data_IF_938544567107
#
_entry.id   IF_938544567107
#
_cell.length_a   1.000
_cell.length_b   1.000
_cell.length_c   1.000
_cell.angle_alpha   90.00
_cell.angle_beta   90.00
_cell.angle_gamma   90.00
#
_symmetry.space_group_name_H-M   'P 1'
#
loop_
_entity.id
_entity.type
_entity.pdbx_description
1 polymer ?
#
# COMPACT_ATOMS: atom_id res chain seq x y z
N UNK A 1 44.25 33.43 -45.06
CA UNK A 1 42.64 33.21 -44.81
C UNK A 1 42.55 31.99 -44.00
N UNK A 2 43.52 31.15 -43.90
CA UNK A 2 43.56 29.57 -42.97
C UNK A 2 43.47 29.69 -41.51
N UNK A 3 43.88 30.91 -41.12
CA UNK A 3 44.06 30.96 -39.66
C UNK A 3 42.67 31.53 -38.82
N UNK A 4 41.87 32.23 -39.61
CA UNK A 4 40.96 32.81 -38.91
C UNK A 4 39.34 31.82 -39.10
N UNK A 5 39.19 30.42 -39.67
CA UNK A 5 38.83 29.55 -39.64
C UNK A 5 39.10 28.74 -38.24
N UNK A 6 40.34 28.60 -38.22
CA UNK A 6 40.47 27.69 -37.04
C UNK A 6 40.08 27.70 -35.72
N UNK A 7 40.26 29.27 -35.61
CA UNK A 7 39.95 29.98 -34.13
C UNK A 7 38.63 29.89 -33.90
N UNK A 8 37.43 29.49 -35.09
CA UNK A 8 35.98 29.86 -34.88
C UNK A 8 35.98 28.24 -34.69
N UNK A 9 36.47 27.21 -34.65
CA UNK A 9 35.81 26.36 -34.66
C UNK A 9 36.72 25.63 -32.81
N UNK A 10 37.49 26.43 -32.51
CA UNK A 10 37.75 26.21 -31.12
C UNK A 10 37.71 26.94 -29.76
N UNK A 11 35.87 27.76 -30.34
CA UNK A 11 35.26 28.63 -29.52
C UNK A 11 34.00 27.98 -29.43
N UNK A 12 33.42 26.86 -30.33
CA UNK A 12 32.29 26.05 -30.15
C UNK A 12 32.69 24.70 -29.14
N UNK A 13 33.74 24.73 -28.40
CA UNK A 13 33.65 23.08 -27.74
C UNK A 13 33.12 23.40 -26.11
N UNK A 14 33.53 24.80 -25.70
CA UNK A 14 32.92 25.39 -24.70
C UNK A 14 31.69 25.45 -23.79
N UNK A 15 30.83 25.48 -24.77
CA UNK A 15 29.17 25.84 -24.82
C UNK A 15 28.29 24.58 -23.93
N UNK A 16 29.27 23.64 -23.78
CA UNK A 16 28.18 21.90 -23.19
C UNK A 16 29.09 22.27 -21.97
N UNK A 17 29.01 23.40 -20.90
CA UNK A 17 29.94 22.32 -19.58
C UNK A 17 29.21 23.25 -18.32
N UNK A 18 28.36 24.14 -18.52
CA UNK A 18 27.22 23.62 -17.21
C UNK A 18 26.54 22.87 -16.88
N UNK A 19 27.33 21.64 -16.46
CA UNK A 19 26.21 20.84 -15.24
C UNK A 19 26.16 21.39 -14.72
N UNK A 20 24.52 22.02 -13.91
CA UNK A 20 24.07 22.84 -13.48
C UNK A 20 24.06 21.86 -11.81
N UNK A 21 25.04 21.76 -10.85
CA UNK A 21 25.41 20.75 -10.15
C UNK A 21 23.97 20.90 -8.66
N UNK A 22 22.90 20.41 -9.24
CA UNK A 22 21.49 20.42 -8.62
C UNK A 22 22.20 20.51 -7.19
N UNK A 23 21.53 21.63 -6.66
CA UNK A 23 21.61 22.08 -5.35
C UNK A 23 20.96 20.56 -4.34
N UNK A 24 21.53 20.23 -3.38
CA UNK A 24 21.21 19.30 -2.62
C UNK A 24 19.82 19.18 -2.20
N UNK A 25 18.88 18.21 -2.92
CA UNK A 25 17.45 18.60 -2.56
C UNK A 25 17.44 18.58 -1.04
N UNK A 26 16.40 19.71 -0.38
CA UNK A 26 16.15 20.01 1.21
C UNK A 26 15.50 18.60 0.99
N UNK A 27 15.86 17.99 2.42
CA UNK A 27 15.38 16.60 2.93
C UNK A 27 13.73 17.14 3.44
N UNK A 28 12.86 16.41 2.85
CA UNK A 28 11.42 16.35 3.57
C UNK A 28 11.39 16.08 5.14
N UNK A 29 11.18 17.04 5.54
CA UNK A 29 11.00 16.64 7.34
C UNK A 29 9.83 15.85 7.91
N UNK A 30 9.96 14.16 7.45
CA UNK A 30 9.08 13.54 8.14
C UNK A 30 8.81 13.24 9.15
N UNK A 31 7.78 12.57 10.11
CA UNK A 31 7.63 12.66 11.25
C UNK A 31 6.82 11.21 11.56
N UNK A 32 7.24 9.83 11.55
CA UNK A 32 6.13 9.11 11.96
C UNK A 32 5.62 8.65 13.09
N UNK A 33 4.36 8.63 13.29
CA UNK A 33 3.83 8.35 14.61
C UNK A 33 4.19 6.76 15.39
N UNK A 34 4.54 5.49 14.50
CA UNK A 34 5.21 4.31 14.96
C UNK A 34 5.79 4.05 13.82
N UNK A 35 6.05 2.98 13.93
CA UNK A 35 7.32 1.46 12.86
C UNK A 35 6.05 0.99 11.78
N UNK A 36 6.04 0.25 11.35
CA UNK A 36 5.88 -1.03 10.40
C UNK A 36 4.34 -1.17 10.79
N UNK A 37 4.77 -1.91 12.21
CA UNK A 37 3.94 -2.86 12.82
C UNK A 37 2.59 -1.63 13.41
N UNK A 38 2.79 -0.33 14.08
CA UNK A 38 1.98 0.30 14.24
C UNK A 38 1.13 0.94 13.06
N UNK A 39 1.41 1.34 11.92
CA UNK A 39 1.44 1.41 10.22
C UNK A 39 0.34 0.71 9.95
N UNK A 40 0.62 -0.81 10.27
CA UNK A 40 -0.21 -2.05 9.80
C UNK A 40 -1.08 -1.80 10.71
N UNK A 41 -1.27 -1.91 11.97
CA UNK A 41 -2.13 -1.75 12.95
C UNK A 41 -3.13 -0.97 12.92
N UNK A 42 -3.13 0.34 13.12
CA UNK A 42 -3.93 1.51 13.14
C UNK A 42 -3.86 2.19 12.29
N UNK A 43 -3.72 1.86 11.13
CA UNK A 43 -4.31 2.54 10.11
C UNK A 43 -4.33 1.75 8.79
N UNK A 44 -3.78 0.98 8.11
CA UNK A 44 -4.13 -0.02 6.69
C UNK A 44 -5.04 -0.90 7.37
N UNK A 45 -4.91 -1.97 8.27
CA UNK A 45 -5.45 -2.79 9.20
C UNK A 45 -7.52 -2.57 9.27
N UNK A 46 -7.34 -1.43 9.95
CA UNK A 46 -9.09 -1.36 10.05
C UNK A 46 -9.38 -0.40 8.83
N UNK A 47 -8.84 -0.10 8.03
CA UNK A 47 -9.25 0.73 6.82
C UNK A 47 -9.69 -0.63 5.97
N UNK A 48 -8.55 -1.57 5.45
CA UNK A 48 -9.11 -2.76 4.55
C UNK A 48 -10.32 -3.56 5.55
N UNK A 49 -10.16 -4.01 6.84
CA UNK A 49 -11.35 -4.97 7.14
C UNK A 49 -12.65 -4.13 6.68
N UNK A 50 -12.17 -2.40 6.98
CA UNK A 50 -13.79 -1.93 6.43
C UNK A 50 -14.55 -2.11 4.80
N UNK A 51 -13.22 -2.60 4.46
CA UNK A 51 -13.35 -2.62 2.74
C UNK A 51 -14.08 -4.48 2.52
N UNK A 52 -13.67 -5.22 3.51
CA UNK A 52 -13.72 -6.63 3.25
C UNK A 52 -15.25 -6.48 4.08
N UNK A 53 -15.52 -5.92 5.30
CA UNK A 53 -16.70 -6.13 5.86
C UNK A 53 -17.89 -5.43 4.44
N UNK A 54 -17.72 -4.60 3.59
CA UNK A 54 -18.90 -3.84 3.18
C UNK A 54 -18.49 -4.98 1.79
N UNK A 55 -18.25 -5.71 1.73
CA UNK A 55 -18.20 -6.57 -0.05
C UNK A 55 -18.68 -7.83 0.30
N UNK A 56 -19.18 -8.21 -0.63
CA UNK A 56 -19.16 -9.67 -0.64
C UNK A 56 -20.36 -10.24 0.04
N UNK A 57 -20.66 -11.64 0.36
CA UNK A 57 -21.72 -11.77 1.23
C UNK A 57 -21.22 -13.04 2.45
N UNK A 58 -22.49 -13.06 3.07
CA UNK A 58 -22.54 -14.08 4.25
C UNK A 58 -23.22 -15.60 4.72
N UNK A 59 -23.27 -16.67 4.97
CA UNK A 59 -24.31 -17.45 5.14
C UNK A 59 -24.58 -17.25 6.19
N UNK A 60 -25.69 -16.75 6.88
CA UNK A 60 -26.37 -17.30 8.00
C UNK A 60 -27.43 -18.64 8.37
N UNK A 61 -28.31 -18.40 8.96
CA UNK A 61 -29.15 -19.98 9.72
C UNK A 61 -30.35 -19.51 8.60
N UNK A 62 -30.81 -18.31 8.08
CA UNK A 62 -31.85 -17.28 7.97
C UNK A 62 -31.50 -17.31 6.28
N UNK A 63 -30.35 -17.24 5.97
CA UNK A 63 -29.87 -17.27 4.46
C UNK A 63 -28.67 -16.67 4.12
N UNK A 64 -28.74 -15.81 2.77
CA UNK A 64 -27.76 -15.72 2.56
C UNK A 64 -27.73 -13.93 2.92
N UNK A 65 -26.86 -13.16 3.18
CA UNK A 65 -26.84 -12.04 3.85
C UNK A 65 -25.70 -11.17 2.87
N UNK A 66 -26.43 -10.12 1.95
CA UNK A 66 -25.53 -9.14 1.16
C UNK A 66 -24.70 -7.98 2.12
N UNK A 67 -23.37 -8.15 1.79
CA UNK A 67 -22.77 -6.81 2.91
C UNK A 67 -22.33 -5.54 2.02
N UNK A 68 -22.90 -5.68 0.80
CA UNK A 68 -23.18 -4.17 -0.39
C UNK A 68 -23.51 -3.00 0.92
N UNK A 69 -23.24 -2.21 0.76
CA UNK A 69 -23.69 -0.27 1.37
C UNK A 69 -25.14 -0.42 0.56
N UNK A 70 -25.79 0.05 1.58
CA UNK A 70 -27.26 0.39 1.01
C UNK A 70 -27.52 2.00 0.71
N UNK A 71 -26.95 2.52 1.56
CA UNK A 71 -26.63 4.06 1.09
C UNK A 71 -25.49 4.55 0.74
N UNK A 72 -25.86 5.99 0.16
CA UNK A 72 -24.80 6.73 -0.11
C UNK A 72 -23.96 6.89 1.12
N UNK A 73 -24.23 7.63 2.34
CA UNK A 73 -23.62 7.58 3.99
C UNK A 73 -22.30 6.38 3.72
N UNK A 74 -22.81 4.75 3.61
CA UNK A 74 -22.25 3.59 3.79
C UNK A 74 -21.18 3.33 2.77
N UNK A 75 -21.50 3.86 1.48
CA UNK A 75 -20.48 4.27 0.23
C UNK A 75 -19.58 5.24 0.23
N UNK A 76 -19.83 6.36 0.88
CA UNK A 76 -18.77 7.37 1.31
C UNK A 76 -17.57 6.81 2.17
N UNK A 77 -18.49 6.01 3.50
CA UNK A 77 -17.77 5.42 4.22
C UNK A 77 -16.60 4.69 4.08
N UNK A 78 -16.45 3.36 2.99
CA UNK A 78 -15.95 2.69 1.99
C UNK A 78 -15.23 3.39 1.32
N UNK A 79 -15.66 4.74 0.91
CA UNK A 79 -14.17 5.63 -0.12
C UNK A 79 -13.20 6.27 0.68
N UNK A 80 -13.75 6.42 2.30
CA UNK A 80 -12.92 7.18 2.90
C UNK A 80 -11.94 5.97 4.03
N UNK A 81 -12.18 4.68 3.82
CA UNK A 81 -11.53 3.42 4.21
C UNK A 81 -10.32 3.21 3.03
N UNK A 82 -10.74 3.33 1.21
CA UNK A 82 -9.97 3.06 0.41
C UNK A 82 -9.18 3.76 0.28
N UNK A 83 -9.33 5.23 0.38
CA UNK A 83 -8.71 6.48 0.40
C UNK A 83 -7.03 6.19 1.13
N UNK A 84 -7.26 5.64 2.84
CA UNK A 84 -6.44 5.33 3.98
C UNK A 84 -5.91 4.17 3.36
N UNK A 85 -6.35 3.40 2.93
CA UNK A 85 -5.54 2.13 2.00
C UNK A 85 -4.40 2.99 1.29
N UNK A 86 -4.85 3.55 0.44
CA UNK A 86 -4.22 3.95 -1.01
C UNK A 86 -2.83 4.96 -0.16
N UNK A 87 -3.60 5.79 0.91
CA UNK A 87 -2.47 6.62 1.63
C UNK A 87 -1.04 5.70 2.16
N UNK A 88 -1.97 4.83 2.74
CA UNK A 88 -0.69 3.63 3.77
C UNK A 88 0.26 3.39 2.88
N UNK A 89 -0.33 3.30 1.50
CA UNK A 89 0.99 2.58 0.88
C UNK A 89 2.16 3.74 0.17
N UNK A 90 1.40 4.98 0.57
CA UNK A 90 2.33 6.09 0.67
C UNK A 90 3.57 6.10 1.44
N UNK A 91 2.80 6.11 2.91
CA UNK A 91 3.57 6.00 4.05
C UNK A 91 4.27 4.58 4.12
N UNK A 92 4.24 3.89 3.75
CA UNK A 92 5.20 2.62 3.44
C UNK A 92 6.39 2.80 2.49
N UNK A 93 6.66 3.92 1.92
CA UNK A 93 7.67 4.56 0.88
C UNK A 93 8.28 5.85 1.37
N UNK A 94 7.80 6.17 2.89
CA UNK A 94 7.88 7.17 3.14
C UNK A 94 9.83 6.92 3.82
N UNK A 95 10.50 8.14 4.09
CA UNK A 95 11.80 7.41 4.34
C UNK A 95 11.70 7.18 6.11
N UNK A 96 12.16 6.24 6.54
CA UNK A 96 12.26 5.60 7.89
C UNK A 96 10.79 4.52 8.13
N UNK A 97 10.11 4.21 7.20
CA UNK A 97 9.42 3.52 7.12
C UNK A 97 9.43 2.40 6.23
N UNK A 98 10.03 2.84 5.06
CA UNK A 98 10.47 2.16 4.04
C UNK A 98 11.46 0.94 3.93
N UNK A 99 11.49 -0.10 3.40
CA UNK A 99 12.67 -1.22 4.13
C UNK A 99 14.06 -1.84 2.86
N UNK A 100 13.10 -1.43 1.74
CA UNK A 100 13.86 -1.41 0.34
C UNK A 100 13.38 -0.79 -0.94
N UNK A 101 14.15 -1.02 -1.79
CA UNK A 101 13.57 0.05 -3.15
C UNK A 101 13.41 -1.05 -4.19
N UNK A 102 13.01 -2.25 -3.52
CA UNK A 102 12.60 -3.72 -4.34
C UNK A 102 11.30 -4.12 -4.40
N UNK A 103 11.22 -5.33 -3.67
CA UNK A 103 10.00 -5.66 -3.68
C UNK A 103 8.97 -4.97 -2.62
N UNK A 104 9.76 -4.22 -1.66
CA UNK A 104 8.72 -3.42 -0.50
C UNK A 104 8.11 -2.35 -1.38
N UNK A 105 9.20 -0.90 -2.36
CA UNK A 105 8.55 -0.78 -3.11
C UNK A 105 7.47 -0.50 -3.87
N UNK A 106 7.40 -1.77 -4.64
CA UNK A 106 6.84 -2.69 -5.81
C UNK A 106 5.26 -2.94 -5.22
N UNK A 107 5.52 -3.41 -4.30
CA UNK A 107 4.10 -3.43 -3.69
C UNK A 107 3.69 -2.45 -2.90
N UNK A 108 3.95 -1.78 -2.19
CA UNK A 108 3.68 -0.17 -1.86
C UNK A 108 2.88 0.51 -2.57
N UNK A 109 3.52 0.25 -3.89
CA UNK A 109 2.93 1.33 -4.86
C UNK A 109 1.53 -0.12 -5.44
N UNK A 110 1.98 -1.10 -5.47
CA UNK A 110 0.44 -1.94 -5.79
C UNK A 110 -0.37 -1.95 -4.49
N UNK A 111 -0.33 -1.37 -3.41
CA UNK A 111 -1.51 -1.52 -2.26
C UNK A 111 -1.97 0.33 -2.61
N UNK A 112 -1.53 1.26 -2.97
CA UNK A 112 -1.74 2.11 -3.27
C UNK A 112 -3.02 2.47 -4.49
N UNK A 113 -2.70 1.25 -5.53
CA UNK A 113 -3.37 0.44 -7.11
C UNK A 113 -4.57 0.62 -6.36
N UNK A 114 -4.65 -1.10 -5.52
CA UNK A 114 -5.59 -1.66 -4.61
C UNK A 114 -6.63 -0.54 -4.42
N UNK A 115 -5.85 0.22 -2.83
CA UNK A 115 -6.94 1.05 -2.58
C UNK A 115 -7.64 2.51 -3.60
N UNK A 116 -7.30 3.07 -4.65
CA UNK A 116 -7.31 3.77 -5.75
C UNK A 116 -9.00 2.91 -6.53
N UNK A 117 -8.51 1.24 -6.90
CA UNK A 117 -10.34 0.52 -7.38
C UNK A 117 -10.52 0.64 -6.39
N UNK A 118 -10.42 0.17 -4.84
CA UNK A 118 -11.44 0.23 -4.19
C UNK A 118 -12.46 1.76 -4.14
N UNK A 119 -11.83 2.21 -4.26
CA UNK A 119 -12.35 3.88 -3.92
C UNK A 119 -13.13 3.98 -5.63
N UNK A 120 -12.77 3.96 -6.11
CA UNK A 120 -13.69 3.76 -7.81
C UNK A 120 -14.45 3.08 -7.68
N UNK A 121 -14.35 1.69 -7.20
CA UNK A 121 -16.01 0.70 -7.31
C UNK A 121 -16.44 1.68 -6.11
N UNK A 122 -16.23 2.39 -4.59
CA UNK A 122 -17.11 2.38 -4.16
C UNK A 122 -17.76 3.91 -4.39
N UNK A 123 -17.52 4.88 -5.29
CA UNK A 123 -17.59 6.19 -5.76
C UNK A 123 -18.64 5.55 -6.84
N UNK A 124 -18.61 4.34 -7.89
CA UNK A 124 -19.89 3.55 -8.89
C UNK A 124 -20.90 3.14 -8.00
N UNK A 125 -21.08 2.69 -6.36
CA UNK A 125 -21.92 2.21 -5.47
C UNK A 125 -21.90 0.70 -6.46
N UNK A 126 -20.32 -0.05 -7.21
CA UNK A 126 -20.73 -1.30 -7.98
C UNK A 126 -19.49 -2.18 -6.46
N UNK A 127 -21.00 -2.94 -5.58
CA UNK A 127 -20.60 -3.96 -5.11
C UNK A 127 -19.57 -5.23 -5.50
N UNK A 128 -19.46 -5.51 -6.85
CA UNK A 128 -18.91 -6.68 -7.28
C UNK A 128 -17.40 -6.22 -7.97
N UNK A 129 -17.49 -4.96 -8.36
CA UNK A 129 -16.08 -4.14 -8.29
C UNK A 129 -14.95 -4.25 -6.94
N UNK A 130 -16.06 -3.58 -5.68
CA UNK A 130 -15.65 -3.72 -4.38
C UNK A 130 -15.14 -4.80 -4.33
N UNK A 131 -16.12 -6.25 -4.24
CA UNK A 131 -15.53 -7.43 -4.01
C UNK A 131 -13.92 -7.87 -4.92
N UNK A 132 -14.14 -7.83 -5.81
CA UNK A 132 -13.13 -8.17 -6.61
C UNK A 132 -11.54 -6.79 -5.97
N UNK A 133 -11.32 -5.56 -5.75
CA UNK A 133 -10.68 -4.95 -5.41
C UNK A 133 -10.44 -5.68 -3.71
N UNK A 134 -11.11 -5.91 -2.82
CA UNK A 134 -11.02 -6.65 -2.02
C UNK A 134 -9.93 -7.88 -2.06
N UNK A 135 -10.07 -8.73 -3.09
CA UNK A 135 -9.89 -9.84 -3.42
C UNK A 135 -8.14 -9.69 -3.88
N UNK A 136 -8.26 -8.59 -4.52
CA UNK A 136 -6.86 -7.92 -5.05
C UNK A 136 -5.96 -7.45 -4.08
N UNK A 137 -6.52 -6.53 -2.80
CA UNK A 137 -6.14 -6.19 -1.67
C UNK A 137 -5.37 -7.38 -1.00
N UNK A 138 -6.07 -8.61 -0.64
CA UNK A 138 -5.80 -9.53 0.18
C UNK A 138 -4.34 -10.45 -0.80
N UNK A 139 -4.40 -10.26 -2.05
CA UNK A 139 -3.13 -11.30 -2.99
C UNK A 139 -1.78 -9.98 -2.51
N UNK A 140 -1.78 -8.46 -2.50
CA UNK A 140 -1.47 -7.55 -2.52
C UNK A 140 -0.35 -7.89 -0.61
N UNK A 141 -1.21 -8.03 0.64
CA UNK A 141 -1.08 -8.36 1.99
C UNK A 141 -0.30 -9.53 1.39
N UNK A 142 -0.36 -10.83 0.83
CA UNK A 142 -0.19 -11.77 1.24
C UNK A 142 1.50 -11.70 0.68
N UNK A 143 1.17 -11.05 -0.27
CA UNK A 143 2.72 -11.12 -1.46
C UNK A 143 4.10 -10.38 -0.65
N UNK A 144 3.11 -9.21 0.78
CA UNK A 144 4.07 -8.53 1.18
C UNK A 144 4.76 -9.02 2.63
N UNK A 145 3.83 -9.85 3.32
CA UNK A 145 4.06 -10.23 4.59
C UNK A 145 4.73 -12.03 4.20
N UNK A 146 4.65 -12.37 3.31
CA UNK A 146 5.55 -13.54 2.78
C UNK A 146 7.15 -12.95 2.78
N UNK A 147 7.29 -12.20 2.26
CA UNK A 147 8.63 -11.35 2.29
C UNK A 147 9.22 -11.33 4.08
N UNK A 148 8.09 -10.15 4.36
CA UNK A 148 8.75 -9.39 5.39
C UNK A 148 8.41 -9.72 6.76
N UNK A 149 7.32 -10.81 6.89
CA UNK A 149 6.62 -10.79 8.83
C UNK A 149 7.61 -12.62 8.78
N UNK A 150 8.39 -12.96 8.01
CA UNK A 150 8.70 -14.32 8.77
C UNK A 150 9.10 -14.91 9.63
N UNK A 151 9.38 -14.14 10.97
CA UNK A 151 10.27 -14.06 12.26
C UNK A 151 9.58 -13.91 13.71
N UNK A 152 8.00 -13.90 13.56
CA UNK A 152 6.93 -13.15 14.49
C UNK A 152 6.67 -15.23 15.47
N UNK A 153 5.73 -15.15 14.49
CA UNK A 153 5.15 -16.60 14.73
C UNK A 153 5.64 -17.66 14.93
N UNK A 154 7.06 -17.89 15.08
CA UNK A 154 8.16 -19.37 15.47
C UNK A 154 8.15 -19.05 16.73
N UNK A 155 7.75 -18.27 18.10
CA UNK A 155 8.14 -18.15 19.05
C UNK A 155 7.24 -19.17 20.05
N UNK A 156 5.99 -19.54 19.36
CA UNK A 156 4.40 -20.23 20.03
C UNK A 156 5.24 -21.82 19.28
N UNK A 157 5.60 -23.05 20.05
CA UNK A 157 5.42 -24.02 19.80
C UNK A 157 4.16 -24.85 18.60
N UNK A 158 3.86 -25.48 17.68
CA UNK A 158 3.14 -25.60 17.09
C UNK A 158 1.71 -26.45 18.48
N UNK A 159 0.81 -25.89 19.08
CA UNK A 159 -0.17 -26.13 19.62
C UNK A 159 -0.64 -27.58 18.72
N UNK A 160 -0.54 -28.49 19.85
CA UNK A 160 -0.64 -30.00 19.79
C UNK A 160 -2.11 -30.37 20.51
N UNK A 161 -2.36 -31.85 19.79
CA UNK A 161 -3.67 -32.31 20.11
C UNK A 161 -4.29 -32.11 21.33
N UNK A 162 -2.83 -32.45 22.36
CA UNK A 162 -3.05 -32.67 23.92
C UNK A 162 -3.25 -31.43 24.30
N UNK A 163 -2.22 -30.15 23.72
CA UNK A 163 -3.25 -28.90 24.50
C UNK A 163 -4.72 -28.28 24.24
N UNK A 164 -5.03 -29.14 23.28
CA UNK A 164 -6.53 -28.63 22.88
C UNK A 164 -7.32 -29.47 24.27
N UNK A 165 -6.92 -30.99 24.36
CA UNK A 165 -7.42 -31.86 24.99
C UNK A 165 -7.53 -31.35 26.73
N UNK A 166 -6.18 -30.58 27.06
CA UNK A 166 -5.75 -30.18 28.40
C UNK A 166 -6.96 -29.10 28.91
N UNK A 167 -7.05 -28.46 27.97
CA UNK A 167 -7.80 -26.89 27.51
C UNK A 167 -9.05 -26.92 27.88
N UNK A 168 -10.04 -27.92 27.99
CA UNK A 168 -11.26 -28.21 27.62
C UNK A 168 -11.82 -29.16 29.24
N UNK A 169 -10.79 -29.37 30.00
CA UNK A 169 -11.29 -29.68 31.54
C UNK A 169 -10.93 -28.49 32.76
#
# INVERSE_FOLDING_TARGET
>A
MNHARLLIILLLLTACGQREQAAPAKSIPFKPTGDVKHLMQWVLDPAADHLWDSAGSIITAEGTEDLAPTSDEAWLAVQHSAVVVAEAGNLLLMPGVAKDDGAWQDISLGLIEAGLRAKSAAEAHDAEALFDAGGQLYRVCLSCHAIYIKDDERTEPPVTRSDLEESSN
#
